data_IF_980959314883
#
_entry.id   IF_980959314883
#
_cell.length_a   1.000
_cell.length_b   1.000
_cell.length_c   1.000
_cell.angle_alpha   90.00
_cell.angle_beta   90.00
_cell.angle_gamma   90.00
#
_symmetry.space_group_name_H-M   'P 1'
#
loop_
_entity.id
_entity.type
_entity.pdbx_description
1 polymer ?
#
# COMPACT_ATOMS: atom_id res chain seq x y z
N UNK A 1 -38.32 14.35 54.59
CA UNK A 1 -37.12 14.01 53.33
C UNK A 1 -37.02 15.40 52.42
N UNK A 2 -36.21 16.00 52.60
CA UNK A 2 -35.41 17.04 52.07
C UNK A 2 -35.52 16.92 50.34
N UNK A 3 -36.41 17.47 49.83
CA UNK A 3 -36.24 17.91 48.33
C UNK A 3 -35.52 18.50 47.74
N UNK A 4 -34.86 19.38 48.06
CA UNK A 4 -33.31 19.50 47.84
C UNK A 4 -32.44 18.94 47.84
N UNK A 5 -31.93 17.96 48.60
CA UNK A 5 -31.89 16.74 48.45
C UNK A 5 -31.70 15.47 47.58
N UNK A 6 -33.03 15.65 47.70
CA UNK A 6 -33.48 14.40 46.25
C UNK A 6 -32.86 15.07 45.42
N UNK A 7 -33.66 16.19 44.73
CA UNK A 7 -33.82 16.95 43.66
C UNK A 7 -31.63 17.29 43.12
N UNK A 8 -30.92 17.45 43.99
CA UNK A 8 -29.73 17.25 43.62
C UNK A 8 -28.73 16.02 43.36
N UNK A 9 -29.49 14.82 43.91
CA UNK A 9 -29.03 13.39 43.73
C UNK A 9 -29.56 13.15 42.58
N UNK A 10 -30.84 13.61 41.86
CA UNK A 10 -31.29 13.16 41.01
C UNK A 10 -30.43 13.88 39.57
N UNK A 11 -30.45 15.11 40.03
CA UNK A 11 -29.56 16.38 38.86
C UNK A 11 -27.74 15.54 38.47
N UNK A 12 -27.32 15.08 39.97
CA UNK A 12 -26.16 14.54 39.88
C UNK A 12 -26.32 13.33 39.04
N UNK A 13 -27.25 12.03 38.84
CA UNK A 13 -27.54 11.15 38.87
C UNK A 13 -27.74 11.24 36.97
N UNK A 14 -28.17 12.37 36.58
CA UNK A 14 -28.41 12.42 35.05
C UNK A 14 -27.13 13.23 34.39
N UNK A 15 -26.52 13.96 34.95
CA UNK A 15 -25.37 14.38 34.82
C UNK A 15 -24.13 13.53 34.65
N UNK A 16 -23.90 12.21 35.50
CA UNK A 16 -23.21 10.93 35.32
C UNK A 16 -23.59 9.99 34.35
N UNK A 17 -24.74 10.07 34.50
CA UNK A 17 -25.13 9.41 33.03
C UNK A 17 -24.96 10.32 31.83
N UNK A 18 -25.18 11.66 31.06
CA UNK A 18 -24.47 11.85 30.08
C UNK A 18 -23.55 12.27 29.76
N UNK A 19 -22.54 11.78 30.93
CA UNK A 19 -21.04 11.51 30.69
C UNK A 19 -21.12 10.76 30.17
N UNK A 20 -21.96 9.56 31.10
CA UNK A 20 -21.26 8.01 30.39
C UNK A 20 -21.62 7.74 28.95
N UNK A 21 -22.95 8.28 28.55
CA UNK A 21 -23.61 8.12 27.16
C UNK A 21 -22.58 9.02 26.18
N UNK A 22 -22.10 10.81 26.38
CA UNK A 22 -21.16 10.72 25.76
C UNK A 22 -19.59 10.10 25.66
N UNK A 23 -19.66 9.46 26.59
CA UNK A 23 -17.83 8.76 25.97
C UNK A 23 -18.66 7.70 25.87
N UNK A 24 -19.10 6.92 26.04
CA UNK A 24 -19.49 6.03 24.38
C UNK A 24 -19.83 6.16 23.26
N UNK A 25 -20.05 7.67 22.88
CA UNK A 25 -20.12 8.14 21.75
C UNK A 25 -18.90 8.68 21.09
N UNK A 26 -18.02 8.74 22.02
CA UNK A 26 -16.65 9.39 21.97
C UNK A 26 -16.21 7.87 21.16
N UNK A 27 -15.96 7.07 22.01
CA UNK A 27 -15.73 5.88 21.50
C UNK A 27 -15.64 5.37 20.56
N UNK A 28 -17.18 5.21 20.28
CA UNK A 28 -17.69 4.33 18.88
C UNK A 28 -17.56 5.55 17.70
N UNK A 29 -17.32 6.99 17.88
CA UNK A 29 -17.02 7.41 16.41
C UNK A 29 -15.75 7.08 16.42
N UNK A 30 -14.71 7.44 17.36
CA UNK A 30 -12.89 6.87 17.52
C UNK A 30 -12.50 5.80 16.66
N UNK A 31 -13.74 4.86 16.81
CA UNK A 31 -12.85 3.05 16.43
C UNK A 31 -13.88 3.48 14.97
N UNK A 32 -15.00 3.90 14.68
CA UNK A 32 -15.56 3.98 13.08
C UNK A 32 -14.11 4.85 12.26
N UNK A 33 -13.51 5.90 12.86
CA UNK A 33 -12.84 6.71 12.21
C UNK A 33 -11.71 6.32 12.04
N UNK A 34 -11.42 4.94 12.93
CA UNK A 34 -10.19 4.15 13.28
C UNK A 34 -10.44 2.84 11.82
N UNK A 35 -11.36 2.64 11.68
CA UNK A 35 -12.04 1.54 11.05
C UNK A 35 -11.90 2.05 9.63
N UNK A 36 -11.98 3.12 9.09
CA UNK A 36 -11.94 3.76 8.24
C UNK A 36 -10.66 3.78 7.51
N UNK A 37 -9.32 4.33 8.18
CA UNK A 37 -8.37 4.48 8.26
C UNK A 37 -7.99 3.41 6.75
N UNK A 38 -6.74 3.70 5.78
CA UNK A 38 -6.37 2.43 5.07
C UNK A 38 -4.77 2.32 5.36
N UNK A 39 -4.19 1.34 5.05
CA UNK A 39 -2.79 1.18 4.92
C UNK A 39 -1.91 2.48 4.17
N UNK A 40 -2.90 2.87 2.43
CA UNK A 40 -2.23 3.73 1.73
C UNK A 40 -2.43 5.54 2.59
N UNK A 41 -3.78 5.72 3.46
CA UNK A 41 -3.63 6.97 4.00
C UNK A 41 -2.16 7.10 5.06
N UNK A 42 -1.77 6.01 5.49
CA UNK A 42 -0.87 5.96 6.68
C UNK A 42 0.61 5.75 5.99
N UNK A 43 0.44 5.40 4.83
CA UNK A 43 1.94 5.49 3.99
C UNK A 43 2.25 6.99 3.57
N UNK A 44 1.00 7.60 3.07
CA UNK A 44 1.54 8.95 2.87
C UNK A 44 1.54 10.01 4.16
N UNK A 45 0.75 9.46 5.24
CA UNK A 45 1.51 10.70 6.33
C UNK A 45 2.89 10.06 6.72
N UNK A 46 3.64 9.36 6.54
CA UNK A 46 4.89 9.29 7.29
C UNK A 46 6.01 10.50 6.55
N UNK A 47 6.52 10.84 7.29
CA UNK A 47 7.42 11.73 7.12
C UNK A 47 8.97 10.87 7.09
N UNK A 48 9.54 10.53 6.23
CA UNK A 48 10.81 9.73 6.79
C UNK A 48 10.31 8.15 5.81
N UNK A 49 11.84 7.85 6.07
CA UNK A 49 11.73 5.88 5.59
C UNK A 49 10.57 5.37 5.97
N UNK A 50 10.43 3.83 5.49
CA UNK A 50 9.70 2.95 5.92
C UNK A 50 10.08 1.79 5.68
N UNK A 51 10.07 0.62 6.16
CA UNK A 51 9.97 -0.87 5.75
C UNK A 51 9.20 -1.11 5.47
N UNK A 52 8.64 -2.07 4.27
CA UNK A 52 8.11 -2.45 4.08
C UNK A 52 8.55 -3.94 3.51
N UNK A 53 7.43 -5.00 4.07
CA UNK A 53 7.50 -6.00 3.79
C UNK A 53 6.52 -6.70 3.17
N UNK A 54 7.19 -7.64 1.73
CA UNK A 54 6.32 -7.70 0.87
C UNK A 54 6.12 -9.05 1.17
N UNK A 55 4.87 -10.11 0.33
CA UNK A 55 5.19 -11.47 -0.01
C UNK A 55 6.05 -11.84 -0.31
N UNK A 56 6.61 -13.52 0.58
CA UNK A 56 7.80 -14.07 0.17
C UNK A 56 8.76 -13.62 1.53
N UNK A 57 8.17 -12.27 1.82
CA UNK A 57 9.37 -12.25 2.79
C UNK A 57 9.96 -10.90 2.60
N UNK A 58 10.67 -10.59 1.11
CA UNK A 58 11.48 -9.08 0.70
C UNK A 58 10.93 -8.29 1.58
N UNK A 59 11.87 -7.37 2.02
CA UNK A 59 11.95 -6.13 2.84
C UNK A 59 12.55 -5.46 1.74
N UNK A 60 11.68 -3.88 1.81
CA UNK A 60 11.94 -2.69 0.94
C UNK A 60 12.34 -1.78 1.89
N UNK A 61 12.91 -0.70 1.81
CA UNK A 61 13.42 -0.12 2.93
C UNK A 61 13.79 1.96 2.06
N UNK A 62 12.72 2.84 2.56
CA UNK A 62 12.89 3.81 1.51
C UNK A 62 11.85 5.24 1.97
N UNK A 63 12.00 5.78 1.49
CA UNK A 63 10.94 6.90 1.69
C UNK A 63 9.62 6.74 0.17
N UNK A 64 8.44 6.89 1.07
CA UNK A 64 7.51 7.27 0.11
C UNK A 64 7.07 8.47 -0.57
N UNK A 65 7.61 7.93 -2.04
CA UNK A 65 7.46 9.28 -2.77
C UNK A 65 6.03 9.62 -3.33
N UNK A 66 4.74 8.63 -3.87
CA UNK A 66 3.46 8.38 -3.65
C UNK A 66 2.91 7.47 -3.95
N UNK A 67 1.62 7.54 -3.41
CA UNK A 67 0.97 6.65 -3.27
C UNK A 67 -0.47 6.55 -3.74
N UNK A 68 -1.19 5.40 -4.53
CA UNK A 68 -2.70 5.33 -4.42
C UNK A 68 -3.62 4.18 -3.83
N UNK A 69 -5.12 3.94 -4.12
CA UNK A 69 -5.24 2.84 -3.49
C UNK A 69 -4.89 1.22 -3.77
N UNK A 70 -3.92 1.49 -4.74
CA UNK A 70 -3.63 0.10 -5.57
C UNK A 70 -2.38 -0.08 -5.12
N UNK A 71 -1.15 1.26 -5.69
CA UNK A 71 -0.19 0.92 -5.43
C UNK A 71 0.59 1.94 -4.33
N UNK A 72 1.92 1.81 -4.07
CA UNK A 72 3.17 2.74 -3.54
C UNK A 72 3.98 2.95 -4.22
N UNK A 73 4.51 3.84 -4.75
CA UNK A 73 6.10 4.21 -4.88
C UNK A 73 7.07 4.49 -3.57
N UNK A 74 7.85 3.47 -3.76
CA UNK A 74 9.14 3.79 -2.84
C UNK A 74 10.18 3.78 -3.54
N UNK A 75 10.70 4.88 -2.61
CA UNK A 75 12.48 5.25 -3.55
C UNK A 75 13.80 4.71 -2.21
N UNK A 76 14.43 3.68 -2.32
CA UNK A 76 15.27 3.20 -1.84
C UNK A 76 16.38 3.53 -2.23
N UNK A 77 17.26 2.75 -1.79
CA UNK A 77 19.15 2.78 -1.91
C UNK A 77 19.02 2.45 -3.81
N UNK A 78 18.54 0.94 -4.04
CA UNK A 78 18.18 0.64 -5.12
C UNK A 78 17.39 1.66 -6.67
N UNK A 79 17.06 2.23 -5.99
CA UNK A 79 16.21 3.30 -6.90
C UNK A 79 14.42 3.47 -6.62
N UNK A 80 13.89 3.14 -7.66
CA UNK A 80 11.84 3.49 -7.51
C UNK A 80 11.90 2.26 -7.59
N UNK A 81 10.93 1.56 -6.82
CA UNK A 81 10.20 0.46 -6.67
C UNK A 81 8.69 0.47 -6.20
N UNK A 82 7.80 0.30 -7.51
CA UNK A 82 6.50 0.37 -7.62
C UNK A 82 5.94 -0.84 -6.84
N UNK A 83 5.17 -0.76 -5.60
CA UNK A 83 4.83 -2.13 -5.27
C UNK A 83 2.93 -1.77 -5.15
N UNK A 84 2.84 -3.09 -5.57
CA UNK A 84 1.41 -2.79 -5.65
C UNK A 84 0.57 -3.05 -3.77
N UNK A 85 -0.24 -2.98 -3.28
CA UNK A 85 -0.71 -2.54 -1.65
C UNK A 85 -1.39 -4.09 -1.80
N UNK A 86 -1.50 -4.77 -2.32
CA UNK A 86 -2.19 -6.00 -2.28
C UNK A 86 -0.83 -7.00 -1.61
N UNK A 87 0.01 -6.62 -2.34
CA UNK A 87 1.59 -7.15 -2.02
C UNK A 87 2.06 -7.50 -0.69
N UNK A 88 2.01 -5.77 -0.28
CA UNK A 88 2.59 -5.49 1.29
C UNK A 88 1.81 -6.42 1.92
N UNK A 89 2.52 -7.30 2.92
CA UNK A 89 2.03 -8.07 4.44
C UNK A 89 2.37 -6.60 5.79
N UNK A 90 3.34 -6.30 5.92
CA UNK A 90 3.81 -5.14 7.01
C UNK A 90 4.59 -4.14 6.37
N UNK A 91 4.32 -2.95 7.53
CA UNK A 91 4.57 -1.90 6.96
C UNK A 91 5.33 -1.53 8.68
N UNK A 92 6.40 -0.78 8.51
CA UNK A 92 7.12 0.29 9.87
C UNK A 92 8.26 1.16 9.24
N UNK A 93 8.09 2.51 10.27
CA UNK A 93 7.22 2.81 11.26
C UNK A 93 5.79 3.54 10.50
N UNK A 94 4.83 3.22 11.33
CA UNK A 94 4.03 4.14 10.55
C UNK A 94 2.91 4.93 12.04
N UNK A 95 2.87 6.20 12.15
CA UNK A 95 2.50 7.04 12.88
C UNK A 95 1.12 6.80 13.00
N UNK A 96 0.15 7.20 13.78
CA UNK A 96 -0.92 7.30 14.19
C UNK A 96 -1.94 8.02 13.70
N UNK A 97 -1.25 8.98 12.76
CA UNK A 97 -1.51 10.11 11.81
C UNK A 97 -1.88 9.26 10.64
N UNK A 98 -3.19 9.32 9.74
CA UNK A 98 -3.42 9.46 8.44
C UNK A 98 -3.77 10.44 7.39
N UNK A 99 -3.11 10.45 6.41
CA UNK A 99 -3.71 11.61 5.45
C UNK A 99 -5.07 11.20 5.36
N UNK A 100 -5.89 12.17 5.39
CA UNK A 100 -7.38 12.51 5.30
C UNK A 100 -7.67 11.56 3.86
N UNK A 101 -9.28 11.22 3.51
CA UNK A 101 -9.86 10.24 2.48
C UNK A 101 -8.80 11.11 1.19
N UNK A 102 -9.53 12.84 1.03
CA UNK A 102 -8.67 13.56 0.06
C UNK A 102 -7.09 13.29 -0.34
N UNK A 103 -6.34 13.17 0.92
CA UNK A 103 -4.96 13.07 0.54
C UNK A 103 -4.97 11.85 -0.42
N UNK A 104 -5.41 10.62 -0.17
CA UNK A 104 -5.36 9.45 -1.64
C UNK A 104 -5.21 9.74 -2.66
N UNK A 105 -4.35 9.88 -3.32
CA UNK A 105 -5.34 10.37 -5.09
C UNK A 105 -5.60 8.88 -5.47
N UNK A 106 -7.21 9.11 -6.14
CA UNK A 106 -7.98 8.29 -7.15
C UNK A 106 -6.90 8.59 -8.08
N UNK A 107 -5.16 8.39 -7.93
CA UNK A 107 -4.42 8.51 -9.22
C UNK A 107 -4.97 7.46 -9.90
N UNK A 108 -3.93 7.31 -11.16
CA UNK A 108 -4.14 5.72 -12.20
C UNK A 108 -3.89 4.59 -11.66
N UNK A 109 -5.11 3.88 -11.57
CA UNK A 109 -4.38 1.89 -11.36
C UNK A 109 -3.70 1.37 -11.78
N UNK A 110 -3.24 0.67 -10.69
CA UNK A 110 -1.84 -0.53 -11.67
C UNK A 110 -2.11 -0.55 -13.07
N UNK A 111 -2.90 -1.54 -13.50
CA UNK A 111 -2.71 -1.57 -14.74
C UNK A 111 -2.75 -0.16 -15.59
N UNK A 112 -2.74 1.04 -15.43
CA UNK A 112 -2.61 2.28 -16.54
C UNK A 112 -1.41 2.11 -16.35
N UNK A 113 -0.52 2.50 -15.26
CA UNK A 113 1.01 2.71 -14.93
C UNK A 113 1.91 1.54 -15.95
N UNK A 114 0.92 0.10 -15.88
CA UNK A 114 1.81 -1.11 -16.25
C UNK A 114 2.03 -0.64 -17.90
N UNK A 115 0.58 -0.46 -18.60
CA UNK A 115 0.29 0.14 -20.13
C UNK A 115 0.83 1.26 -20.35
N UNK A 116 1.68 2.46 -19.54
CA UNK A 116 2.72 3.37 -19.63
C UNK A 116 3.95 2.32 -19.78
N UNK A 117 4.46 1.90 -18.98
CA UNK A 117 5.38 0.72 -19.27
C UNK A 117 5.77 -0.10 -20.39
N UNK A 118 4.89 -0.59 -20.78
CA UNK A 118 4.32 -1.42 -22.01
C UNK A 118 4.70 -0.49 -23.18
N UNK A 119 3.98 0.80 -23.48
CA UNK A 119 3.82 1.92 -24.37
C UNK A 119 5.48 1.99 -24.62
N UNK A 120 6.60 2.58 -23.78
CA UNK A 120 7.40 3.11 -24.00
C UNK A 120 8.48 1.78 -23.66
N UNK A 121 8.53 0.69 -23.70
CA UNK A 121 9.07 -0.38 -23.92
C UNK A 121 10.25 -0.38 -22.39
N UNK A 122 9.68 -0.08 -21.54
CA UNK A 122 10.59 0.22 -20.37
C UNK A 122 10.79 -1.06 -19.56
N UNK A 123 12.68 -1.48 -20.02
CA UNK A 123 13.24 -2.82 -19.31
C UNK A 123 13.42 -2.52 -17.48
N UNK A 124 12.18 -3.78 -17.14
CA UNK A 124 12.00 -4.01 -15.48
C UNK A 124 12.87 -5.17 -14.94
N UNK A 125 12.59 -5.24 -13.83
CA UNK A 125 12.99 -5.96 -12.63
C UNK A 125 11.36 -6.26 -12.52
N UNK A 126 10.94 -7.35 -12.95
CA UNK A 126 9.83 -7.67 -12.18
C UNK A 126 9.73 -9.12 -10.73
N UNK A 127 9.45 -8.60 -9.99
CA UNK A 127 9.20 -9.16 -8.82
C UNK A 127 7.96 -9.78 -8.63
N UNK A 128 7.63 -11.00 -9.05
CA UNK A 128 6.60 -11.82 -9.07
C UNK A 128 6.60 -13.22 -8.15
N UNK A 129 5.39 -13.78 -7.58
CA UNK A 129 5.32 -15.08 -6.33
C UNK A 129 6.04 -16.48 -7.91
N UNK A 130 5.97 -16.24 -8.48
CA UNK A 130 6.84 -17.19 -9.63
C UNK A 130 8.44 -16.68 -9.75
N UNK A 131 8.75 -15.67 -8.80
CA UNK A 131 10.35 -15.83 -8.66
C UNK A 131 10.35 -14.22 -9.58
N UNK A 132 11.88 -13.13 -9.80
CA UNK A 132 12.08 -12.02 -10.20
C UNK A 132 12.57 -12.04 -11.52
N UNK A 133 12.10 -11.41 -12.14
CA UNK A 133 12.49 -11.50 -13.71
C UNK A 133 12.96 -10.02 -14.36
N UNK A 134 13.94 -10.34 -15.22
CA UNK A 134 14.06 -9.16 -15.86
C UNK A 134 13.49 -9.11 -17.30
N UNK A 135 13.00 -8.32 -17.56
CA UNK A 135 12.17 -8.00 -19.20
C UNK A 135 11.44 -6.24 -19.14
N UNK A 136 10.66 -6.86 -20.72
CA UNK A 136 9.99 -5.63 -20.97
C UNK A 136 7.93 -6.13 -20.65
N UNK A 137 6.80 -5.34 -20.62
CA UNK A 137 5.93 -5.46 -20.36
C UNK A 137 5.35 -5.08 -21.63
N UNK A 138 4.95 -6.32 -22.71
CA UNK A 138 4.25 -6.39 -24.07
C UNK A 138 3.02 -6.38 -24.16
N UNK A 139 2.51 -6.60 -23.27
CA UNK A 139 0.90 -6.87 -23.23
C UNK A 139 0.05 -6.43 -21.63
N UNK A 140 -1.11 -5.66 -21.33
CA UNK A 140 -1.69 -5.85 -20.53
C UNK A 140 -2.93 -6.10 -20.10
N UNK A 141 -2.76 -6.69 -19.68
CA UNK A 141 -4.63 -7.59 -19.81
C UNK A 141 -5.48 -6.92 -18.64
N UNK A 142 -6.66 -7.77 -18.04
CA UNK A 142 -7.70 -7.79 -17.07
C UNK A 142 -7.16 -7.96 -15.72
N UNK A 143 -6.09 -9.18 -15.61
CA UNK A 143 -5.81 -10.04 -14.53
C UNK A 143 -4.52 -10.27 -14.85
N UNK A 144 -3.72 -10.49 -15.85
CA UNK A 144 -2.14 -10.75 -15.91
C UNK A 144 -1.70 -9.52 -17.16
N UNK A 145 -0.06 -9.99 -17.00
CA UNK A 145 0.37 -9.01 -17.99
C UNK A 145 1.66 -10.05 -18.93
N UNK A 146 1.64 -9.78 -19.96
CA UNK A 146 2.63 -10.41 -20.52
C UNK A 146 4.05 -9.89 -20.80
N UNK A 147 5.26 -10.68 -20.26
CA UNK A 147 6.36 -10.10 -20.61
C UNK A 147 7.18 -10.68 -20.92
N UNK A 148 7.65 -10.19 -21.88
CA UNK A 148 9.10 -10.26 -22.51
C UNK A 148 10.09 -10.45 -22.15
N UNK A 149 10.70 -11.33 -21.50
CA UNK A 149 12.20 -12.04 -21.20
C UNK A 149 13.21 -11.16 -21.27
N UNK A 150 13.93 -10.39 -21.12
CA UNK A 150 15.51 -9.72 -20.92
C UNK A 150 16.28 -10.83 -21.26
N UNK A 151 18.15 -10.61 -21.07
CA UNK A 151 18.89 -11.28 -20.93
C UNK A 151 19.09 -11.54 -19.09
N UNK A 152 19.88 -12.58 -18.47
CA UNK A 152 20.04 -13.56 -17.71
C UNK A 152 19.39 -13.03 -16.20
N UNK A 153 19.59 -14.15 -15.33
CA UNK A 153 18.44 -14.18 -14.14
C UNK A 153 18.76 -13.04 -13.58
N UNK A 154 17.62 -13.04 -12.47
CA UNK A 154 17.97 -12.10 -11.67
C UNK A 154 17.53 -12.56 -9.95
N UNK A 155 18.53 -12.81 -9.16
CA UNK A 155 18.74 -13.49 -8.23
C UNK A 155 19.05 -15.29 -8.87
N UNK A 156 18.20 -15.69 -7.58
CA UNK A 156 17.76 -16.94 -7.59
C UNK A 156 16.97 -17.94 -8.84
N UNK A 157 16.21 -17.14 -9.45
CA UNK A 157 15.17 -17.40 -10.40
C UNK A 157 15.73 -17.67 -11.42
N UNK A 158 14.63 -18.81 -12.01
CA UNK A 158 15.10 -19.63 -13.13
C UNK A 158 15.13 -18.98 -14.42
N UNK A 159 16.03 -18.90 -15.09
CA UNK A 159 15.96 -17.99 -16.47
C UNK A 159 14.56 -18.63 -17.66
N UNK A 160 14.06 -17.93 -18.37
CA UNK A 160 12.91 -18.37 -18.67
C UNK A 160 13.45 -18.46 -20.20
N UNK A 161 14.85 -17.92 -20.32
CA UNK A 161 15.23 -17.64 -22.21
C UNK A 161 15.05 -16.29 -22.52
N UNK A 162 16.05 -16.07 -23.05
CA UNK A 162 15.79 -14.49 -23.79
C UNK A 162 14.65 -14.55 -24.83
N UNK A 163 13.57 -13.63 -24.47
CA UNK A 163 13.18 -13.79 -25.61
C UNK A 163 11.60 -14.38 -25.65
N UNK A 164 11.60 -15.20 -24.15
CA UNK A 164 10.60 -16.02 -24.22
C UNK A 164 9.22 -15.11 -23.34
N UNK A 165 8.21 -15.06 -24.30
CA UNK A 165 7.08 -14.88 -23.60
C UNK A 165 6.23 -15.22 -22.36
N UNK A 166 6.19 -14.59 -21.17
CA UNK A 166 5.69 -15.25 -20.36
C UNK A 166 4.60 -14.26 -19.92
N UNK A 167 3.15 -14.94 -19.24
CA UNK A 167 2.03 -14.45 -18.54
C UNK A 167 2.13 -14.30 -17.37
N UNK A 168 1.98 -13.35 -16.51
CA UNK A 168 1.88 -13.04 -15.14
C UNK A 168 0.89 -12.47 -14.81
N UNK A 169 0.52 -13.42 -13.25
CA UNK A 169 -1.08 -13.16 -12.90
C UNK A 169 -0.35 -11.68 -12.43
N UNK A 170 -1.41 -10.92 -12.11
CA UNK A 170 -1.22 -9.12 -11.25
C UNK A 170 -1.68 -9.36 -9.83
N UNK A 171 -1.70 -10.71 -9.52
CA UNK A 171 -2.39 -10.81 -8.20
C UNK A 171 -1.08 -11.18 -7.51
N UNK A 172 0.10 -11.96 -8.09
CA UNK A 172 1.17 -12.20 -7.48
C UNK A 172 2.53 -11.48 -7.94
N UNK A 173 1.85 -10.41 -8.31
CA UNK A 173 2.82 -9.12 -8.66
C UNK A 173 3.43 -8.71 -7.17
N UNK A 174 4.81 -8.39 -6.91
CA UNK A 174 5.16 -7.72 -5.54
C UNK A 174 5.95 -6.80 -5.96
N UNK A 175 6.68 -6.50 -6.72
CA UNK A 175 7.36 -4.88 -6.95
C UNK A 175 7.80 -5.19 -8.62
N UNK A 176 8.09 -3.94 -8.96
CA UNK A 176 8.52 -3.53 -10.16
C UNK A 176 9.29 -2.16 -10.00
N UNK A 177 10.57 -2.55 -10.74
CA UNK A 177 11.76 -1.86 -10.59
C UNK A 177 12.17 -1.33 -12.30
N UNK A 178 12.30 -0.29 -12.14
CA UNK A 178 13.28 -0.12 -13.72
C UNK A 178 14.44 -1.02 -13.53
N UNK A 179 15.45 -1.64 -14.41
CA UNK A 179 16.08 -2.44 -14.68
C UNK A 179 17.73 -1.61 -14.50
N UNK A 180 17.83 -0.18 -14.52
CA UNK A 180 18.93 0.42 -14.86
C UNK A 180 18.73 1.17 -14.02
N UNK A 181 17.78 1.30 -12.77
CA UNK A 181 17.63 1.85 -11.46
C UNK A 181 17.24 3.74 -11.63
N UNK A 182 16.59 4.04 -12.81
CA UNK A 182 15.85 5.43 -12.92
C UNK A 182 14.89 5.29 -13.86
N UNK A 183 13.82 6.00 -12.94
CA UNK A 183 12.34 6.51 -13.44
C UNK A 183 12.79 7.57 -14.53
#
# INVERSE_FOLDING_TARGET
MDIELFLADLEGRFAEQRRRDNDLLVEELTDAERAGVTLAARLLAVDGPVTLVLRGGRRLDGAVRDCTRTWVLVRGDGGDSLVPLGAVVGAWPLGRVAAGETGVKRGAGMGHVLREFAARGVPLVVDHDAGAHRGRIVAVYADHVDVEAGEGPVGDSRDWGAGARVSLALSGLRELRVADGRW
#
